data_IF_875298407410
#
_entry.id   IF_875298407410
#
_cell.length_a   1.000
_cell.length_b   1.000
_cell.length_c   1.000
_cell.angle_alpha   90.00
_cell.angle_beta   90.00
_cell.angle_gamma   90.00
#
_symmetry.space_group_name_H-M   'P 1'
#
loop_
_entity.id
_entity.type
_entity.pdbx_description
1 polymer ?
#
# COMPACT_ATOMS: atom_id res chain seq x y z
N UNK A 1 -7.04 -19.47 2.16
CA UNK A 1 -7.71 -17.88 3.11
C UNK A 1 -7.15 -18.12 4.05
N UNK A 2 -8.65 -18.81 5.37
CA UNK A 2 -8.57 -18.77 6.59
C UNK A 2 -7.29 -19.48 7.16
N UNK A 3 -6.47 -20.28 6.66
CA UNK A 3 -5.23 -20.74 7.13
C UNK A 3 -4.01 -19.63 7.57
N UNK A 4 -3.82 -19.31 6.16
CA UNK A 4 -2.90 -17.83 6.34
C UNK A 4 -3.46 -16.53 7.30
N UNK A 5 -4.66 -16.56 7.75
CA UNK A 5 -5.54 -15.47 8.85
C UNK A 5 -5.29 -16.04 10.04
N UNK A 6 -5.11 -16.94 10.20
CA UNK A 6 -4.99 -17.98 11.75
C UNK A 6 -3.38 -18.02 12.06
N UNK A 7 -2.57 -18.42 11.23
CA UNK A 7 -1.47 -18.61 11.22
C UNK A 7 -0.79 -17.08 11.42
N UNK A 8 -1.07 -16.13 10.94
CA UNK A 8 -1.13 -14.22 10.67
C UNK A 8 -1.17 -13.84 12.69
N UNK A 9 -2.85 -14.31 12.85
CA UNK A 9 -2.99 -13.93 14.08
C UNK A 9 -2.41 -14.49 15.19
N UNK A 10 -1.76 -15.96 15.06
CA UNK A 10 -0.85 -16.70 16.18
C UNK A 10 0.55 -16.30 15.97
N UNK A 11 1.40 -16.02 14.80
CA UNK A 11 2.86 -15.90 15.26
C UNK A 11 2.90 -14.85 14.38
N UNK A 12 2.13 -13.81 13.62
CA UNK A 12 2.80 -12.67 12.86
C UNK A 12 3.19 -12.99 11.52
N UNK A 13 3.23 -14.48 10.99
CA UNK A 13 3.94 -15.08 9.11
C UNK A 13 2.49 -15.82 8.97
N UNK A 14 1.93 -15.39 7.89
CA UNK A 14 0.97 -16.19 7.63
C UNK A 14 1.02 -17.30 6.78
N UNK A 15 2.47 -17.45 6.56
CA UNK A 15 3.14 -18.79 6.35
C UNK A 15 2.87 -20.08 6.94
N UNK A 16 2.51 -19.90 8.20
CA UNK A 16 3.55 -20.86 9.71
C UNK A 16 4.55 -21.28 9.58
N UNK A 17 4.83 -22.33 10.48
CA UNK A 17 5.96 -22.78 10.74
C UNK A 17 6.17 -24.20 9.46
N UNK A 18 5.38 -24.53 8.71
CA UNK A 18 5.37 -25.44 8.09
C UNK A 18 5.12 -24.51 6.40
N UNK A 19 6.65 -23.73 6.19
CA UNK A 19 6.07 -22.92 4.66
C UNK A 19 7.00 -24.17 4.11
N UNK A 20 6.44 -24.75 2.95
CA UNK A 20 7.18 -25.64 2.08
C UNK A 20 6.12 -24.86 0.79
N UNK A 21 6.96 -24.63 -0.29
CA UNK A 21 6.82 -24.13 -1.38
C UNK A 21 6.53 -22.69 -2.44
N UNK A 22 6.02 -22.25 -1.04
CA UNK A 22 5.27 -20.77 -1.79
C UNK A 22 5.53 -19.51 -0.57
N UNK A 23 6.66 -19.16 -0.27
CA UNK A 23 6.88 -18.19 1.03
C UNK A 23 6.20 -17.21 1.03
N UNK A 24 5.67 -16.73 1.45
CA UNK A 24 4.44 -15.40 1.84
C UNK A 24 5.96 -13.79 2.09
N UNK A 25 5.88 -13.47 0.72
CA UNK A 25 6.74 -12.53 0.77
C UNK A 25 7.05 -11.31 1.97
N UNK A 26 7.86 -10.83 2.67
CA UNK A 26 7.74 -9.85 3.62
C UNK A 26 7.80 -8.89 2.43
N UNK A 27 6.82 -7.79 3.04
CA UNK A 27 6.69 -6.45 2.30
C UNK A 27 7.92 -5.34 2.83
N UNK A 28 8.65 -4.53 1.70
CA UNK A 28 9.30 -3.98 1.74
C UNK A 28 8.63 -3.08 1.35
N UNK A 29 9.25 -1.62 1.24
CA UNK A 29 8.89 -0.30 0.70
C UNK A 29 9.18 -0.18 -1.05
N UNK A 30 10.72 -0.99 -1.12
CA UNK A 30 11.29 -0.79 -2.32
C UNK A 30 10.68 -2.01 -3.18
N UNK A 31 10.50 -2.76 -3.18
CA UNK A 31 10.21 -3.89 -3.87
C UNK A 31 8.35 -4.18 -4.04
N UNK A 32 7.98 -3.34 -2.46
CA UNK A 32 6.71 -3.13 -2.67
C UNK A 32 6.09 -5.19 -2.83
N UNK A 33 6.43 -6.37 -2.33
CA UNK A 33 6.54 -7.47 -2.45
C UNK A 33 4.42 -7.66 -2.02
N UNK A 34 4.01 -8.80 -2.57
CA UNK A 34 2.54 -8.63 -2.58
C UNK A 34 2.35 -10.37 -2.93
N UNK A 35 1.46 -11.32 -2.17
CA UNK A 35 1.21 -12.35 -2.01
C UNK A 35 -0.35 -11.90 -2.69
N UNK A 36 -0.68 -12.59 -3.88
CA UNK A 36 -1.79 -12.70 -4.19
C UNK A 36 -2.60 -13.63 -4.26
N UNK A 37 -3.98 -13.48 -3.48
CA UNK A 37 -5.13 -14.60 -2.93
C UNK A 37 -5.80 -14.65 -4.05
N UNK A 38 -5.61 -15.79 -4.85
CA UNK A 38 -6.76 -16.19 -6.12
C UNK A 38 -6.91 -17.69 -6.04
N UNK A 39 -8.08 -17.96 -7.02
CA UNK A 39 -8.09 -19.59 -7.34
C UNK A 39 -7.94 -19.84 -8.40
N UNK A 40 -7.36 -19.17 -9.79
CA UNK A 40 -7.08 -19.22 -10.74
C UNK A 40 -5.56 -18.33 -11.01
N UNK A 41 -4.79 -19.11 -11.98
CA UNK A 41 -3.30 -18.29 -12.14
C UNK A 41 -3.57 -17.34 -12.64
N UNK A 42 -2.28 -16.20 -11.90
CA UNK A 42 -2.38 -14.94 -12.36
C UNK A 42 -2.56 -14.20 -13.72
N UNK A 43 -3.35 -13.09 -13.76
CA UNK A 43 -3.65 -12.18 -14.49
C UNK A 43 -3.09 -10.65 -14.09
N UNK A 44 -2.20 -10.24 -14.16
CA UNK A 44 -1.96 -8.70 -14.26
C UNK A 44 -1.81 -7.88 -12.52
N UNK A 45 -0.94 -7.00 -12.90
CA UNK A 45 -0.87 -6.04 -11.58
C UNK A 45 -1.81 -4.85 -11.53
N UNK A 46 -2.25 -4.95 -10.35
CA UNK A 46 -3.05 -3.50 -10.01
C UNK A 46 -2.22 -1.98 -9.76
N UNK A 47 -0.96 -2.06 -9.60
CA UNK A 47 -0.31 -0.77 -9.05
C UNK A 47 -0.60 0.19 -9.47
N UNK A 48 -0.96 0.32 -10.96
CA UNK A 48 -0.56 1.96 -11.92
C UNK A 48 -1.70 2.60 -10.98
N UNK A 49 -2.55 2.79 -10.46
CA UNK A 49 -3.44 3.66 -9.65
C UNK A 49 -3.59 3.96 -8.19
N UNK A 50 -2.52 3.33 -7.41
CA UNK A 50 -2.04 3.92 -6.20
C UNK A 50 -1.31 5.45 -6.24
N UNK A 51 -0.38 5.15 -7.50
CA UNK A 51 0.50 6.60 -7.72
C UNK A 51 -0.34 7.66 -7.78
N UNK A 52 -1.10 7.54 -8.87
CA UNK A 52 -2.13 9.04 -9.34
C UNK A 52 -2.94 9.24 -8.06
N UNK A 53 -3.41 8.69 -7.08
CA UNK A 53 -4.36 9.12 -5.76
C UNK A 53 -3.49 9.70 -5.12
N UNK A 54 -1.98 9.11 -4.82
CA UNK A 54 -1.39 9.61 -3.56
C UNK A 54 -0.45 11.07 -4.25
N UNK A 55 -0.45 10.97 -5.54
CA UNK A 55 -0.08 12.44 -5.94
C UNK A 55 -1.06 13.53 -5.95
N UNK A 56 -2.44 13.23 -6.32
CA UNK A 56 -3.25 13.85 -6.42
C UNK A 56 -4.09 14.92 -4.82
N UNK A 57 -3.77 13.58 -3.71
CA UNK A 57 -4.76 13.75 -2.74
C UNK A 57 -3.59 14.87 -1.92
N UNK A 58 -2.13 14.24 -2.22
CA UNK A 58 -1.25 14.95 -1.85
C UNK A 58 -0.90 16.52 -1.92
N UNK A 59 -1.19 17.42 -3.37
CA UNK A 59 -1.18 18.27 -3.71
C UNK A 59 -2.41 19.51 -2.85
N UNK A 60 -3.37 18.61 -2.83
CA UNK A 60 -4.55 18.94 -1.89
C UNK A 60 -4.29 19.07 -0.26
N UNK A 61 -3.28 18.85 -0.06
CA UNK A 61 -3.02 19.60 1.51
C UNK A 61 -1.82 20.63 1.54
N UNK A 62 -1.42 20.73 0.17
CA UNK A 62 -0.62 22.33 0.94
C UNK A 62 -1.31 23.42 1.19
N UNK A 63 -0.96 24.03 2.17
CA UNK A 63 -1.53 25.27 2.82
C UNK A 63 -1.36 25.93 1.72
N UNK A 64 -2.43 26.42 0.46
CA UNK A 64 -2.31 28.12 0.45
C UNK A 64 -1.64 29.00 0.92
N UNK A 65 -0.36 29.87 0.94
CA UNK A 65 -0.16 30.33 1.41
C UNK A 65 -0.76 32.30 1.10
N UNK A 66 -1.41 32.02 2.01
CA UNK A 66 -2.65 33.82 1.52
C UNK A 66 -1.60 34.61 1.30
N UNK A 67 -1.26 34.80 -0.21
CA UNK A 67 -0.64 36.53 -0.39
C UNK A 67 -1.68 37.46 0.53
N UNK A 68 -1.23 38.00 1.43
CA UNK A 68 -1.84 39.53 2.21
C UNK A 68 -1.81 40.01 0.76
N UNK A 69 -3.49 40.19 0.03
CA UNK A 69 -3.38 42.33 -0.46
C UNK A 69 -3.17 42.92 1.01
N UNK A 70 -1.70 43.49 1.15
CA UNK A 70 -1.75 44.95 1.72
C UNK A 70 -2.57 45.67 1.66
N UNK A 71 -3.74 46.49 1.70
CA UNK A 71 -4.13 47.92 0.86
C UNK A 71 -3.41 48.33 1.67
N UNK A 72 -2.41 49.31 1.67
CA UNK A 72 -2.17 50.62 2.28
C UNK A 72 -2.68 51.73 1.67
N UNK A 73 -3.73 52.47 2.55
CA UNK A 73 -4.30 53.33 2.35
C UNK A 73 -3.38 54.43 2.54
N UNK A 74 -3.07 55.48 1.77
CA UNK A 74 -2.47 57.00 1.86
C UNK A 74 -3.60 58.16 1.42
#
# INVERSE_FOLDING_TARGET
>A
MMQYWAEFARTGNPAGLVATEDEWPFYNATEQNFFLLNTEPFQQRANEHCDFLKSHFSKADEPHKSEGHSVSSN
#
